data_IF_984060658248
#
_entry.id   IF_984060658248
#
_cell.length_a   1.000
_cell.length_b   1.000
_cell.length_c   1.000
_cell.angle_alpha   90.00
_cell.angle_beta   90.00
_cell.angle_gamma   90.00
#
_symmetry.space_group_name_H-M   'P 1'
#
loop_
_entity.id
_entity.type
_entity.pdbx_description
1 polymer ?
#
# COMPACT_ATOMS: atom_id res chain seq x y z
N UNK A 1 -1.19 5.18 -12.67
CA UNK A 1 -1.64 4.47 -11.60
C UNK A 1 -1.06 3.04 -11.63
N UNK A 2 -1.06 2.78 -9.80
CA UNK A 2 -0.23 1.31 -9.26
C UNK A 2 -0.46 0.55 -10.10
N UNK A 3 -1.50 0.25 -10.67
CA UNK A 3 -1.78 -1.12 -11.43
C UNK A 3 -0.59 -0.94 -13.01
N UNK A 4 -0.33 0.29 -13.74
CA UNK A 4 0.30 0.23 -14.90
C UNK A 4 1.71 0.45 -14.13
N UNK A 5 2.05 0.98 -13.38
CA UNK A 5 3.58 1.13 -11.98
C UNK A 5 4.29 -0.41 -12.19
N UNK A 6 3.06 -1.25 -11.60
CA UNK A 6 3.14 -2.91 -10.99
C UNK A 6 3.45 -3.17 -12.89
N UNK A 7 2.68 -2.94 -13.44
CA UNK A 7 2.96 -3.60 -15.52
C UNK A 7 4.22 -3.24 -15.61
N UNK A 8 4.47 -2.17 -15.69
CA UNK A 8 6.06 -1.59 -16.14
C UNK A 8 7.32 -1.68 -15.25
N UNK A 9 7.15 -2.31 -14.23
CA UNK A 9 8.15 -2.37 -13.39
C UNK A 9 8.62 -1.16 -12.67
N UNK A 10 7.60 -0.16 -12.31
CA UNK A 10 8.36 1.05 -10.82
C UNK A 10 7.95 0.40 -9.96
N UNK A 11 8.55 1.26 -8.69
CA UNK A 11 8.17 1.53 -7.89
C UNK A 11 6.44 2.38 -7.61
N UNK A 12 5.90 1.41 -6.69
CA UNK A 12 4.31 1.81 -6.44
C UNK A 12 4.34 3.22 -5.53
N UNK A 13 3.08 3.86 -5.39
CA UNK A 13 2.64 4.94 -4.45
C UNK A 13 2.09 4.34 -2.97
N UNK A 14 2.16 2.73 -3.33
CA UNK A 14 1.07 2.15 -2.32
C UNK A 14 1.40 2.47 -0.92
N UNK A 15 2.77 2.32 -0.25
CA UNK A 15 2.93 2.98 1.31
C UNK A 15 2.52 4.17 1.23
N UNK A 16 2.68 4.82 0.37
CA UNK A 16 1.75 6.60 0.62
C UNK A 16 0.61 6.52 0.49
N UNK A 17 -0.30 6.08 0.06
CA UNK A 17 -1.70 5.80 0.43
C UNK A 17 -1.98 4.57 0.92
N UNK A 18 -2.56 3.45 0.77
CA UNK A 18 -2.83 2.19 1.70
C UNK A 18 -1.75 2.46 2.96
N UNK A 19 -0.64 2.52 2.65
CA UNK A 19 0.40 2.27 4.16
C UNK A 19 -0.10 3.63 4.93
N UNK A 20 -0.02 4.92 4.22
CA UNK A 20 -0.83 5.55 5.35
C UNK A 20 -1.69 5.53 6.36
N UNK A 21 -2.64 5.43 5.17
CA UNK A 21 -4.15 5.15 6.00
C UNK A 21 -4.00 4.05 7.24
N UNK A 22 -3.49 2.74 6.83
CA UNK A 22 -2.81 1.68 8.00
C UNK A 22 -2.50 2.54 9.05
N UNK A 23 -1.24 3.04 9.05
CA UNK A 23 0.01 3.85 9.98
C UNK A 23 -1.14 4.87 10.93
N UNK A 24 -1.83 5.61 10.04
CA UNK A 24 -2.90 6.42 10.78
C UNK A 24 -3.84 6.07 11.43
N UNK A 25 -4.69 4.32 10.88
CA UNK A 25 -5.98 4.19 11.52
C UNK A 25 -4.80 3.71 13.17
N UNK A 26 -3.94 3.06 13.27
CA UNK A 26 -3.08 2.21 14.56
C UNK A 26 -3.25 3.43 15.12
N UNK A 27 -2.63 4.99 15.20
CA UNK A 27 -2.30 5.53 15.89
C UNK A 27 -3.46 6.23 16.33
N UNK A 28 -4.69 6.16 16.51
CA UNK A 28 -6.06 6.54 16.21
C UNK A 28 -7.13 5.20 16.87
N UNK A 29 -6.51 3.91 16.96
CA UNK A 29 -7.11 2.97 17.49
C UNK A 29 -8.70 2.34 16.49
N UNK A 30 -7.93 2.91 15.02
CA UNK A 30 -8.95 2.48 14.16
C UNK A 30 -8.49 1.25 13.30
N UNK A 31 -9.25 -0.17 13.30
CA UNK A 31 -8.32 -0.33 12.21
C UNK A 31 -8.67 -0.71 10.96
N UNK A 32 -7.88 -0.66 9.80
CA UNK A 32 -7.84 -0.16 8.66
C UNK A 32 -7.19 -1.65 8.00
N UNK A 33 -7.98 -3.07 8.09
CA UNK A 33 -7.03 -4.44 7.61
C UNK A 33 -7.21 -4.43 6.39
N UNK A 34 -7.86 -3.54 5.41
CA UNK A 34 -7.96 -4.05 4.00
C UNK A 34 -6.86 -3.30 3.27
N UNK A 35 -6.46 -1.87 4.09
CA UNK A 35 -5.48 -0.83 3.72
C UNK A 35 -4.05 -1.48 4.18
N UNK A 36 -4.25 -2.32 5.17
CA UNK A 36 -2.63 -3.03 5.74
C UNK A 36 -2.35 -4.34 4.13
N UNK A 37 -3.52 -5.00 3.93
CA UNK A 37 -3.64 -6.18 3.39
C UNK A 37 -3.18 -5.42 1.74
N UNK A 38 -3.52 -4.33 1.41
CA UNK A 38 -2.81 -4.12 -0.03
C UNK A 38 -1.80 -3.44 -0.42
N UNK A 39 -1.06 -3.18 0.75
CA UNK A 39 -0.14 -2.26 1.35
C UNK A 39 1.18 -3.71 1.12
N UNK A 40 0.66 -4.80 1.51
CA UNK A 40 1.44 -6.30 1.20
C UNK A 40 1.68 -6.73 0.41
N UNK A 41 0.16 -6.60 -0.19
CA UNK A 41 -0.09 -7.42 -1.44
C UNK A 41 0.40 -6.75 -2.77
N UNK A 42 0.38 -5.54 -2.89
CA UNK A 42 1.06 -4.28 -3.86
C UNK A 42 2.57 -4.42 -4.03
N UNK A 43 3.16 -4.22 -2.42
CA UNK A 43 4.24 -4.37 -2.42
C UNK A 43 5.27 -5.36 -2.94
N UNK A 44 4.53 -6.34 -2.92
CA UNK A 44 5.12 -7.76 -3.19
C UNK A 44 5.45 -8.01 -4.49
N UNK A 45 4.13 -7.23 -5.23
CA UNK A 45 3.99 -7.62 -6.81
C UNK A 45 4.97 -6.34 -7.59
N UNK A 46 5.40 -5.13 -7.16
CA UNK A 46 5.98 -3.89 -7.41
C UNK A 46 7.51 -4.40 -6.84
N UNK A 47 8.59 -3.52 -7.61
CA UNK A 47 9.78 -3.72 -7.32
C UNK A 47 10.13 -2.79 -6.07
N UNK A 48 10.95 -2.99 -5.30
CA UNK A 48 11.39 -2.42 -3.55
C UNK A 48 12.57 -1.98 -3.87
#
# INVERSE_FOLDING_TARGET
SMLQDVEAGRPTEVDAINGAVYRHGELRGVAAPLNQAMTLLVSSLAPG
#
